data_IF_273272018434
#
_entry.id   IF_273272018434
#
_cell.length_a   1.000
_cell.length_b   1.000
_cell.length_c   1.000
_cell.angle_alpha   90.00
_cell.angle_beta   90.00
_cell.angle_gamma   90.00
#
_symmetry.space_group_name_H-M   'P 1'
#
loop_
_entity.id
_entity.type
_entity.pdbx_description
1 polymer ?
#
# COMPACT_ATOMS: atom_id res chain seq x y z
N UNK A 1 21.16 24.00 -14.85
CA UNK A 1 21.19 23.41 -15.92
C UNK A 1 21.59 22.16 -16.04
N UNK A 2 22.87 21.69 -16.44
CA UNK A 2 23.50 20.18 -16.63
C UNK A 2 23.02 19.51 -15.59
N UNK A 3 23.42 19.60 -14.15
CA UNK A 3 22.75 18.87 -13.49
C UNK A 3 21.27 18.10 -13.15
N UNK A 4 20.35 19.31 -13.71
CA UNK A 4 19.04 18.54 -13.37
C UNK A 4 18.70 17.79 -14.80
N UNK A 5 19.22 18.27 -15.64
CA UNK A 5 19.09 17.75 -16.57
C UNK A 5 19.81 16.19 -17.03
N UNK A 6 20.82 16.21 -16.04
CA UNK A 6 21.13 15.03 -15.63
C UNK A 6 20.38 14.01 -14.73
N UNK A 7 19.83 14.69 -13.99
CA UNK A 7 18.57 13.22 -12.93
C UNK A 7 17.60 13.25 -13.86
N UNK A 8 17.15 13.39 -14.73
CA UNK A 8 16.40 12.84 -15.73
C UNK A 8 16.66 11.37 -16.79
N UNK A 9 17.78 11.27 -16.66
CA UNK A 9 18.65 10.59 -17.43
C UNK A 9 18.73 9.39 -16.75
N UNK A 10 18.68 7.83 -16.69
CA UNK A 10 19.28 6.54 -16.22
C UNK A 10 21.06 6.25 -16.38
N UNK A 11 21.71 5.60 -15.37
CA UNK A 11 22.94 5.54 -16.25
C UNK A 11 23.18 4.67 -17.49
N UNK A 12 22.21 3.99 -17.83
CA UNK A 12 22.16 3.55 -19.14
C UNK A 12 21.38 3.87 -19.89
N UNK A 13 21.36 5.65 -19.79
CA UNK A 13 20.79 6.42 -20.65
C UNK A 13 18.90 6.61 -20.79
N UNK A 14 18.38 5.74 -20.83
CA UNK A 14 16.84 5.60 -20.53
C UNK A 14 16.55 6.64 -19.49
N UNK A 15 15.17 7.04 -19.81
CA UNK A 15 14.46 8.25 -19.06
C UNK A 15 14.13 7.95 -17.90
N UNK A 16 13.82 8.74 -16.57
CA UNK A 16 13.70 8.41 -15.43
C UNK A 16 11.85 8.48 -15.93
N UNK A 17 11.36 7.79 -14.83
CA UNK A 17 9.97 8.17 -14.06
C UNK A 17 9.58 9.37 -14.06
N UNK A 18 8.61 10.19 -14.49
CA UNK A 18 8.41 11.73 -13.81
C UNK A 18 8.37 12.03 -12.78
N UNK A 19 7.80 11.28 -11.73
CA UNK A 19 7.82 10.98 -10.28
C UNK A 19 9.19 10.63 -9.49
N UNK A 20 10.10 9.92 -10.11
CA UNK A 20 11.09 9.99 -10.15
C UNK A 20 12.55 10.86 -10.45
N UNK A 21 12.16 11.91 -11.39
CA UNK A 21 12.83 12.66 -11.71
C UNK A 21 12.30 14.07 -10.75
N UNK A 22 10.76 14.34 -10.10
CA UNK A 22 10.57 15.34 -9.28
C UNK A 22 11.02 14.62 -7.58
N UNK A 23 11.26 13.62 -7.42
CA UNK A 23 11.80 13.11 -5.79
C UNK A 23 13.32 13.61 -6.12
N UNK A 24 13.98 13.56 -7.37
CA UNK A 24 15.84 13.35 -7.23
C UNK A 24 15.60 14.96 -7.03
N UNK A 25 15.01 15.85 -7.86
CA UNK A 25 15.39 17.36 -7.69
C UNK A 25 14.75 17.28 -6.30
N UNK A 26 13.61 17.17 -5.62
CA UNK A 26 13.52 17.49 -4.33
C UNK A 26 14.52 17.18 -3.79
N UNK A 27 15.24 15.96 -3.50
CA UNK A 27 16.40 15.86 -2.64
C UNK A 27 17.51 16.98 -2.88
N UNK A 28 17.85 16.76 -4.13
CA UNK A 28 19.12 17.85 -4.19
C UNK A 28 18.92 19.51 -3.82
N UNK A 29 17.52 19.87 -3.80
CA UNK A 29 16.91 21.20 -3.11
C UNK A 29 17.32 20.97 -1.33
N UNK A 30 16.70 19.59 -1.12
CA UNK A 30 16.47 20.01 0.33
C UNK A 30 18.66 20.01 0.51
N UNK A 31 19.48 19.22 -0.08
CA UNK A 31 20.45 18.94 0.04
C UNK A 31 21.18 20.55 0.15
N UNK A 32 20.90 21.35 -1.26
CA UNK A 32 21.17 23.11 -1.33
C UNK A 32 20.76 23.73 -0.14
N UNK A 33 19.48 23.53 0.19
CA UNK A 33 19.34 24.01 1.50
C UNK A 33 20.23 23.66 2.92
N UNK A 34 20.42 22.89 3.14
CA UNK A 34 21.56 22.08 4.41
C UNK A 34 22.91 22.63 4.36
N UNK A 35 23.23 23.02 2.87
CA UNK A 35 24.32 23.50 2.61
C UNK A 35 24.13 25.26 2.52
N UNK A 36 23.10 25.92 2.64
CA UNK A 36 23.28 27.20 3.38
C UNK A 36 22.94 26.96 4.76
N UNK A 37 22.55 26.28 5.31
CA UNK A 37 22.14 26.32 7.01
C UNK A 37 23.91 25.97 7.31
N UNK A 38 24.46 25.56 6.73
CA UNK A 38 26.24 25.33 7.07
C UNK A 38 26.92 26.54 6.17
N UNK A 39 26.10 27.36 5.89
CA UNK A 39 26.71 28.41 5.66
C UNK A 39 27.77 28.59 4.23
N UNK A 40 27.72 26.98 3.78
CA UNK A 40 28.48 26.65 2.21
C UNK A 40 27.90 27.80 1.07
N UNK A 41 26.56 27.69 1.30
CA UNK A 41 25.62 28.38 0.14
C UNK A 41 25.00 29.87 0.83
N UNK A 42 25.30 31.14 0.35
CA UNK A 42 24.03 31.84 0.24
C UNK A 42 22.85 32.23 0.42
N UNK A 43 22.59 31.23 -0.81
CA UNK A 43 20.96 30.77 -1.18
C UNK A 43 21.00 29.51 -1.65
N UNK A 44 19.83 28.60 -1.52
CA UNK A 44 19.40 27.59 -2.60
C UNK A 44 18.90 28.30 -3.77
N UNK A 45 20.09 27.70 -5.16
CA UNK A 45 19.71 27.91 -6.50
C UNK A 45 18.45 27.42 -7.28
N UNK A 46 18.01 26.06 -6.58
CA UNK A 46 17.30 25.18 -7.30
C UNK A 46 16.02 26.02 -7.26
N UNK A 47 15.61 26.79 -6.91
CA UNK A 47 13.90 27.38 -7.12
C UNK A 47 14.59 28.82 -8.12
N UNK A 48 15.23 29.12 -7.91
CA UNK A 48 15.68 30.55 -8.94
C UNK A 48 15.33 29.76 -10.81
N UNK A 49 15.73 28.72 -10.71
CA UNK A 49 16.03 27.80 -12.10
C UNK A 49 14.44 28.16 -12.73
N UNK A 50 14.64 28.31 -14.00
CA UNK A 50 13.65 28.22 -15.35
C UNK A 50 13.18 26.82 -15.27
N UNK A 51 13.59 25.73 -14.80
CA UNK A 51 13.29 24.71 -15.02
C UNK A 51 12.02 24.01 -14.79
N UNK A 52 11.34 23.56 -15.99
CA UNK A 52 10.40 22.87 -15.72
C UNK A 52 10.58 21.09 -15.34
N UNK A 53 9.74 21.22 -14.35
CA UNK A 53 9.41 19.43 -13.86
C UNK A 53 8.72 18.70 -14.55
N UNK A 54 8.90 17.88 -15.14
CA UNK A 54 8.02 16.71 -15.87
C UNK A 54 6.60 16.55 -14.70
N UNK A 55 5.59 16.51 -16.04
CA UNK A 55 4.46 16.29 -15.45
C UNK A 55 4.11 15.11 -14.63
N UNK A 56 3.66 14.91 -13.31
CA UNK A 56 3.27 13.32 -12.71
C UNK A 56 1.94 13.26 -13.04
N UNK A 57 1.44 12.23 -12.80
CA UNK A 57 -0.07 11.44 -12.84
C UNK A 57 -0.17 10.81 -11.60
N UNK A 58 -1.02 11.71 -10.19
CA UNK A 58 -0.58 11.13 -9.42
C UNK A 58 -1.80 10.13 -9.28
N UNK A 59 -2.51 9.75 -9.74
CA UNK A 59 -4.16 8.90 -10.00
C UNK A 59 -3.09 7.28 -10.54
N UNK A 60 -3.80 6.56 -9.58
CA UNK A 60 -3.77 5.43 -9.86
C UNK A 60 -4.58 4.79 -11.39
N UNK A 61 -3.13 4.05 -11.86
CA UNK A 61 -3.57 3.18 -13.19
C UNK A 61 -5.02 2.47 -12.61
N UNK A 62 -5.98 2.62 -13.50
CA UNK A 62 -7.45 1.82 -13.47
C UNK A 62 -7.15 0.85 -13.99
N UNK A 63 -5.89 0.05 -14.97
CA UNK A 63 -5.66 -0.88 -15.40
C UNK A 63 -4.66 -1.60 -14.48
N UNK A 64 -3.99 -1.41 -13.02
CA UNK A 64 -3.82 -2.38 -12.47
C UNK A 64 -4.60 -2.39 -11.00
N UNK A 65 -5.73 -2.08 -10.99
CA UNK A 65 -7.00 -2.82 -10.10
C UNK A 65 -7.37 -3.71 -10.43
N UNK A 66 -6.83 -4.69 -9.66
CA UNK A 66 -8.06 -5.94 -9.85
C UNK A 66 -9.35 -5.85 -9.16
N UNK A 67 -10.39 -6.60 -9.73
CA UNK A 67 -11.97 -6.21 -9.21
C UNK A 67 -11.44 -7.35 -8.32
N UNK A 68 -13.06 -7.72 -7.33
CA UNK A 68 -12.83 -8.92 -6.11
C UNK A 68 -12.57 -9.75 -6.76
N UNK A 69 -13.18 -10.61 -7.95
CA UNK A 69 -12.99 -11.78 -7.94
C UNK A 69 -11.58 -12.31 -7.97
N UNK A 70 -10.93 -11.63 -9.22
CA UNK A 70 -9.29 -11.10 -9.24
C UNK A 70 -8.33 -11.34 -8.08
N UNK A 71 -8.93 -10.71 -7.43
CA UNK A 71 -8.03 -10.57 -5.79
C UNK A 71 -8.42 -12.00 -4.94
N UNK A 72 -9.56 -12.32 -4.79
CA UNK A 72 -10.01 -13.44 -4.46
C UNK A 72 -8.84 -14.88 -4.64
N UNK A 73 -9.02 -14.62 -6.33
CA UNK A 73 -8.07 -15.62 -7.43
C UNK A 73 -6.69 -15.53 -6.64
N UNK A 74 -6.14 -14.42 -6.84
CA UNK A 74 -4.87 -14.22 -6.53
C UNK A 74 -4.69 -14.47 -5.20
N UNK A 75 -5.10 -14.38 -3.82
CA UNK A 75 -5.25 -14.48 -2.31
C UNK A 75 -4.97 -16.67 -2.51
N UNK A 76 -5.90 -16.78 -3.44
CA UNK A 76 -6.26 -18.53 -3.20
C UNK A 76 -4.88 -18.89 -4.54
N UNK A 77 -4.09 -18.97 -5.25
CA UNK A 77 -2.98 -18.46 -5.96
C UNK A 77 -1.64 -18.92 -5.26
N UNK A 78 -2.10 -17.68 -4.60
CA UNK A 78 -0.69 -17.57 -2.96
C UNK A 78 -0.65 -18.97 -2.17
N UNK A 79 -2.35 -19.04 -1.62
CA UNK A 79 -2.07 -20.25 -0.83
C UNK A 79 -1.92 -21.71 -1.13
N UNK A 80 -1.81 -22.04 -2.19
CA UNK A 80 -1.34 -23.14 -3.46
C UNK A 80 0.33 -23.25 -3.60
N UNK A 81 0.42 -22.49 -3.33
CA UNK A 81 2.16 -22.12 -3.57
C UNK A 81 2.89 -23.28 -1.97
N UNK A 82 3.98 -23.90 -2.64
CA UNK A 82 4.81 -24.40 -1.72
C UNK A 82 5.73 -23.16 -0.45
N UNK A 83 5.72 -23.78 1.07
CA UNK A 83 6.56 -23.44 1.12
C UNK A 83 6.03 -22.20 1.80
N UNK A 84 6.48 -20.87 1.30
CA UNK A 84 5.67 -19.29 2.07
C UNK A 84 4.38 -19.31 2.13
N UNK A 85 3.92 -19.65 0.95
CA UNK A 85 2.41 -19.62 0.00
C UNK A 85 1.67 -19.18 1.37
N UNK A 86 1.47 -20.43 1.72
CA UNK A 86 0.09 -20.51 2.90
C UNK A 86 0.27 -19.80 4.28
N UNK A 87 1.59 -19.41 4.39
CA UNK A 87 2.25 -17.94 5.83
C UNK A 87 1.55 -16.96 4.73
N UNK A 88 1.86 -16.15 4.00
CA UNK A 88 1.59 -15.23 2.88
C UNK A 88 -0.17 -15.00 2.89
N UNK A 89 -1.09 -15.82 2.69
CA UNK A 89 -2.34 -15.55 2.37
C UNK A 89 -3.06 -14.61 3.66
N UNK A 90 -2.90 -14.76 4.50
CA UNK A 90 -3.53 -13.82 5.54
C UNK A 90 -2.63 -12.27 5.21
N UNK A 91 -1.49 -12.19 5.20
CA UNK A 91 -0.82 -11.07 4.55
C UNK A 91 -0.93 -10.51 3.29
N UNK A 92 -1.38 -11.10 2.29
CA UNK A 92 -2.02 -10.15 1.41
C UNK A 92 -3.31 -10.15 1.41
N UNK A 93 -3.77 -10.81 2.44
CA UNK A 93 -5.53 -10.39 2.80
C UNK A 93 -5.89 -9.43 3.53
N UNK A 94 -4.42 -9.34 4.56
CA UNK A 94 -4.20 -8.13 5.11
C UNK A 94 -4.45 -6.14 4.28
N UNK A 95 -3.46 -6.73 2.98
CA UNK A 95 -3.31 -5.69 1.91
C UNK A 95 -4.95 -5.34 0.70
N UNK A 96 -5.73 -6.57 1.12
CA UNK A 96 -6.91 -6.44 0.01
C UNK A 96 -8.02 -6.62 1.12
N UNK A 97 -8.62 -6.80 2.24
CA UNK A 97 -9.45 -6.91 2.98
C UNK A 97 -9.11 -5.47 3.94
N UNK A 98 -8.33 -4.97 4.07
CA UNK A 98 -8.47 -4.18 5.40
C UNK A 98 -7.39 -3.00 5.12
N UNK A 99 -7.25 -2.94 3.55
CA UNK A 99 -6.33 -1.73 2.69
C UNK A 99 -5.11 -1.49 3.66
N UNK A 100 -4.16 -2.31 3.95
CA UNK A 100 -3.43 -2.39 4.53
C UNK A 100 -1.78 -2.00 3.85
N UNK A 101 -0.97 -1.00 4.27
CA UNK A 101 0.41 -1.17 3.65
C UNK A 101 1.27 -1.95 3.64
N UNK A 102 2.18 -2.59 2.85
CA UNK A 102 3.08 -3.79 3.05
C UNK A 102 3.80 -3.63 4.53
N UNK A 103 4.35 -2.67 4.50
CA UNK A 103 4.88 -1.77 5.56
C UNK A 103 4.07 -1.81 7.09
N UNK A 104 3.34 -1.93 7.02
CA UNK A 104 1.97 -2.19 8.15
C UNK A 104 1.55 -3.03 8.40
N UNK A 105 1.11 -4.24 7.62
CA UNK A 105 1.41 -5.29 7.71
C UNK A 105 2.14 -6.57 7.73
N UNK A 106 3.63 -6.31 7.70
CA UNK A 106 4.53 -6.38 7.83
C UNK A 106 4.75 -6.17 10.33
N UNK A 107 4.43 -5.43 10.18
CA UNK A 107 4.51 -4.64 11.77
C UNK A 107 3.43 -5.47 12.36
N UNK A 108 2.27 -5.75 11.92
CA UNK A 108 1.04 -6.25 12.24
C UNK A 108 1.75 -7.64 13.61
N UNK A 109 1.07 -7.10 14.83
CA UNK A 109 1.64 -8.39 15.83
C UNK A 109 -0.18 -8.61 16.48
N UNK A 110 0.29 -9.65 17.25
CA UNK A 110 -1.42 -10.24 18.20
C UNK A 110 -2.37 -8.82 18.99
N UNK A 111 -1.35 -7.80 19.31
CA UNK A 111 -1.92 -6.77 20.12
C UNK A 111 -2.65 -5.91 18.99
N UNK A 112 -2.25 -6.01 18.03
CA UNK A 112 -3.47 -4.75 17.28
C UNK A 112 -4.67 -5.70 16.64
N UNK A 113 -4.75 -6.78 17.10
CA UNK A 113 -5.85 -8.12 16.55
C UNK A 113 -6.88 -7.59 18.04
N UNK A 114 -7.73 -7.08 17.27
CA UNK A 114 -9.40 -7.21 18.33
C UNK A 114 -10.37 -8.26 17.42
N UNK A 115 -10.18 -9.21 17.55
CA UNK A 115 -10.80 -10.17 16.45
C UNK A 115 -12.50 -11.01 17.38
N UNK A 116 -13.23 -11.21 17.02
CA UNK A 116 -14.34 -12.28 17.45
C UNK A 116 -13.86 -13.32 16.48
N UNK A 117 -14.50 -14.22 17.12
CA UNK A 117 -14.56 -16.04 16.95
C UNK A 117 -14.90 -15.98 15.43
N UNK A 118 -15.97 -15.29 15.12
CA UNK A 118 -17.08 -14.77 13.72
C UNK A 118 -17.15 -13.63 13.30
N UNK A 119 -17.18 -13.25 12.76
CA UNK A 119 -17.85 -11.73 12.19
C UNK A 119 -16.81 -10.83 11.59
N UNK A 120 -17.40 -9.67 12.04
CA UNK A 120 -16.64 -8.55 11.26
C UNK A 120 -15.68 -8.16 13.01
N UNK A 121 -14.31 -7.98 13.29
CA UNK A 121 -13.50 -7.66 14.04
C UNK A 121 -12.72 -6.49 13.70
N UNK A 122 -11.82 -5.89 14.59
CA UNK A 122 -11.29 -4.50 14.08
C UNK A 122 -9.33 -4.55 14.43
N UNK A 123 -8.50 -4.06 13.36
CA UNK A 123 -7.45 -3.96 13.38
C UNK A 123 -7.02 -2.73 14.00
N UNK A 124 -5.98 -2.93 14.79
CA UNK A 124 -5.81 -1.31 15.37
C UNK A 124 -4.20 -1.23 15.19
N UNK A 125 -3.96 -0.46 13.94
CA UNK A 125 -2.54 -0.55 13.06
C UNK A 125 -1.43 0.93 14.58
N UNK A 126 -0.94 0.59 14.94
CA UNK A 126 0.13 1.57 15.68
C UNK A 126 1.68 1.58 14.97
N UNK A 127 2.07 1.03 14.20
CA UNK A 127 3.24 0.97 13.55
C UNK A 127 3.50 0.42 12.16
N UNK A 128 4.68 0.91 11.45
CA UNK A 128 5.04 0.04 10.22
C UNK A 128 6.24 0.20 10.39
N UNK A 129 6.71 -1.14 9.50
CA UNK A 129 8.43 -1.63 9.10
C UNK A 129 8.77 -1.22 7.65
N UNK A 130 8.81 -0.04 7.52
CA UNK A 130 9.22 0.02 6.01
C UNK A 130 10.57 -0.67 5.46
N UNK A 131 10.92 -1.42 4.66
CA UNK A 131 11.81 -1.75 4.22
C UNK A 131 12.78 -0.43 3.24
N UNK A 132 14.32 -0.03 4.32
CA UNK A 132 15.09 0.92 3.64
C UNK A 132 16.43 -0.14 3.10
N UNK A 133 16.87 -1.38 3.98
CA UNK A 133 18.08 -1.87 3.26
C UNK A 133 19.09 -1.49 4.73
N UNK A 134 19.81 -2.60 5.15
CA UNK A 134 20.57 -2.59 6.35
C UNK A 134 21.66 -1.13 6.31
N UNK A 135 22.08 -0.81 5.11
CA UNK A 135 22.78 0.76 5.02
C UNK A 135 22.12 2.02 5.62
N UNK A 136 21.03 1.49 5.64
CA UNK A 136 20.16 3.34 5.88
C UNK A 136 18.76 2.74 6.61
N UNK A 137 19.07 2.03 7.55
CA UNK A 137 18.23 1.95 9.17
C UNK A 137 19.47 2.41 10.16
N UNK A 138 18.67 2.82 11.07
CA UNK A 138 19.28 3.36 12.46
C UNK A 138 19.63 2.01 13.19
N UNK A 139 18.86 0.60 13.50
CA UNK A 139 19.00 -0.52 13.80
C UNK A 139 20.53 -1.71 12.95
N UNK A 140 20.64 -0.77 11.81
CA UNK A 140 21.42 -1.87 11.24
C UNK A 140 20.57 -3.16 10.46
N UNK A 141 19.07 -3.42 11.08
CA UNK A 141 18.48 -4.45 10.15
C UNK A 141 17.78 -4.27 9.05
N UNK A 142 17.33 -4.83 7.98
CA UNK A 142 16.90 -4.61 6.66
C UNK A 142 15.34 -3.51 6.87
N UNK A 143 14.73 -3.42 8.48
CA UNK A 143 13.71 -2.65 8.42
C UNK A 143 13.76 -1.41 9.94
N UNK A 144 13.11 -0.69 10.13
CA UNK A 144 13.63 0.19 11.17
C UNK A 144 11.78 0.39 11.75
N UNK A 145 11.46 0.02 12.80
CA UNK A 145 9.89 0.33 13.49
C UNK A 145 10.05 1.79 13.48
N UNK A 146 8.74 2.06 12.89
CA UNK A 146 8.13 3.61 12.57
C UNK A 146 7.09 3.78 13.19
N UNK A 147 6.37 5.07 13.65
CA UNK A 147 5.12 5.52 13.65
C UNK A 147 4.23 5.41 12.19
N UNK A 148 3.13 5.37 12.27
CA UNK A 148 2.21 5.55 10.98
C UNK A 148 2.40 7.15 9.98
N UNK A 149 2.59 7.08 8.86
CA UNK A 149 2.39 8.45 8.31
C UNK A 149 1.47 9.08 8.49
N UNK A 150 2.18 10.70 8.52
CA UNK A 150 0.99 11.60 8.71
C UNK A 150 -0.06 11.71 9.95
N UNK A 151 0.72 10.48 10.77
CA UNK A 151 0.70 10.62 12.65
C UNK A 151 1.05 10.86 13.15
N UNK A 152 0.84 11.81 14.48
CA UNK A 152 1.59 12.05 15.40
C UNK A 152 2.38 10.67 15.93
N UNK A 153 2.94 11.20 16.70
CA UNK A 153 3.57 9.97 17.61
C UNK A 153 2.63 9.31 18.55
N UNK A 154 2.35 8.16 18.60
CA UNK A 154 1.41 7.55 19.42
C UNK A 154 0.13 7.24 19.06
N UNK A 155 -0.16 7.65 18.03
CA UNK A 155 -1.26 8.12 17.43
C UNK A 155 -1.65 6.54 16.24
N UNK A 156 -3.04 5.90 16.85
CA UNK A 156 -3.36 4.50 16.07
C UNK A 156 -4.12 4.80 15.26
N UNK A 157 -4.58 4.03 14.11
CA UNK A 157 -5.84 3.88 13.27
C UNK A 157 -6.06 2.70 13.36
N UNK A 158 -7.55 2.62 13.81
CA UNK A 158 -8.52 1.39 13.65
C UNK A 158 -8.98 1.19 12.01
N UNK A 159 -9.15 -0.06 11.47
CA UNK A 159 -9.02 -0.45 10.34
C UNK A 159 -10.78 -1.32 10.53
N UNK A 160 -11.23 -1.57 10.04
CA UNK A 160 -12.58 -2.69 10.51
C UNK A 160 -11.87 -4.19 9.56
N UNK A 161 -12.27 -5.08 10.17
CA UNK A 161 -11.49 -6.30 9.89
C UNK A 161 -12.73 -7.42 9.17
N UNK A 162 -13.26 -7.44 8.10
CA UNK A 162 -14.21 -8.33 7.20
C UNK A 162 -14.23 -8.90 8.06
N UNK A 163 -15.54 -10.40 8.11
CA UNK A 163 -15.59 -12.13 8.72
C UNK A 163 -14.34 -12.70 7.67
N UNK A 164 -14.13 -12.60 6.59
CA UNK A 164 -13.30 -13.35 5.82
C UNK A 164 -11.63 -13.15 5.89
N UNK A 165 -11.28 -11.36 6.78
CA UNK A 165 -10.19 -11.82 6.52
C UNK A 165 -10.02 -11.87 8.71
N UNK A 166 -10.89 -11.81 9.24
CA UNK A 166 -10.80 -12.43 10.77
C UNK A 166 -10.76 -13.82 10.28
N UNK A 167 -11.43 -14.74 9.91
CA UNK A 167 -11.08 -16.34 9.54
C UNK A 167 -9.65 -16.53 9.09
N UNK A 168 -9.24 -15.43 8.23
CA UNK A 168 -7.67 -16.00 7.79
C UNK A 168 -6.57 -15.64 8.74
N UNK A 169 -7.13 -14.72 9.55
CA UNK A 169 -5.80 -14.32 10.60
C UNK A 169 -5.99 -15.43 11.60
N UNK A 170 -7.05 -15.67 11.94
CA UNK A 170 -7.31 -17.13 13.24
C UNK A 170 -7.17 -18.08 12.20
N UNK A 171 -6.90 -18.17 11.48
CA UNK A 171 -5.99 -19.59 10.58
C UNK A 171 -4.78 -19.63 10.66
N UNK A 172 -4.58 -18.01 10.45
CA UNK A 172 -2.82 -17.95 9.84
C UNK A 172 -2.10 -18.18 11.20
N UNK A 173 -2.44 -18.13 12.42
CA UNK A 173 -2.45 -18.07 14.11
C UNK A 173 -2.27 -19.36 14.29
N UNK A 174 -3.72 -20.09 14.31
CA UNK A 174 -3.39 -21.48 14.59
C UNK A 174 -2.21 -22.34 13.82
N UNK A 175 -2.07 -22.25 12.35
CA UNK A 175 -1.26 -22.82 11.39
C UNK A 175 0.07 -22.44 11.81
N UNK A 176 0.33 -21.16 12.46
CA UNK A 176 1.77 -21.32 12.08
C UNK A 176 1.70 -20.08 13.37
N UNK A 177 1.71 -19.77 14.37
CA UNK A 177 1.89 -18.97 15.82
C UNK A 177 1.95 -17.30 15.42
N UNK A 178 2.80 -17.01 16.43
CA UNK A 178 3.44 -15.45 16.48
C UNK A 178 4.79 -15.86 16.63
N UNK A 179 5.42 -14.36 16.13
CA UNK A 179 7.27 -14.48 16.87
C UNK A 179 7.04 -14.56 18.46
N UNK A 180 7.68 -14.37 19.00
CA UNK A 180 7.60 -14.22 20.32
C UNK A 180 7.77 -12.82 20.74
N UNK A 181 7.97 -11.68 20.04
CA UNK A 181 7.57 -10.31 19.82
C UNK A 181 6.21 -10.11 19.45
N UNK A 182 5.41 -11.26 18.92
CA UNK A 182 3.49 -11.31 18.72
C UNK A 182 3.79 -10.69 17.44
N UNK A 183 4.57 -10.58 16.63
CA UNK A 183 4.55 -10.33 15.04
C UNK A 183 3.71 -11.41 14.47
N UNK A 184 2.92 -11.12 13.81
CA UNK A 184 2.54 -12.64 12.68
C UNK A 184 2.97 -12.99 11.19
N UNK A 185 3.71 -12.37 11.21
CA UNK A 185 4.39 -12.14 9.34
C UNK A 185 5.95 -12.29 9.73
N UNK A 186 6.53 -13.37 9.96
CA UNK A 186 7.74 -13.81 9.75
C UNK A 186 8.33 -14.81 8.78
N UNK A 187 9.82 -14.60 8.74
CA UNK A 187 10.20 -15.59 7.80
C UNK A 187 10.04 -17.00 7.96
N UNK A 188 10.63 -17.98 7.19
CA UNK A 188 10.29 -19.40 7.89
C UNK A 188 11.31 -20.13 8.76
N UNK A 189 12.61 -18.90 8.95
CA UNK A 189 13.42 -19.87 9.16
C UNK A 189 13.66 -18.64 10.87
N UNK A 190 13.51 -19.01 11.47
CA UNK A 190 13.62 -18.38 13.31
C UNK A 190 13.15 -17.46 13.47
N UNK A 191 12.14 -17.39 12.97
CA UNK A 191 11.03 -16.28 13.31
C UNK A 191 11.48 -14.55 12.80
N UNK A 192 12.42 -14.59 12.35
CA UNK A 192 13.36 -13.51 11.61
C UNK A 192 12.45 -12.68 10.88
N UNK A 193 12.81 -11.10 10.44
CA UNK A 193 12.24 -10.52 9.65
C UNK A 193 11.57 -11.52 8.31
N UNK A 194 10.20 -11.03 7.70
CA UNK A 194 9.24 -11.47 6.47
C UNK A 194 11.09 -10.41 5.66
N UNK A 195 11.16 -11.41 4.06
CA UNK A 195 11.74 -11.19 3.46
C UNK A 195 11.33 -10.57 2.21
N UNK A 196 10.89 -8.95 2.17
CA UNK A 196 10.38 -8.50 0.73
C UNK A 196 10.79 -9.17 -0.41
N UNK A 197 11.61 -10.01 -0.63
CA UNK A 197 11.66 -10.75 -2.25
C UNK A 197 10.57 -11.92 -1.99
N UNK A 198 10.77 -12.53 -0.68
CA UNK A 198 9.63 -13.32 -0.31
C UNK A 198 7.84 -12.98 -1.19
N UNK A 199 7.70 -11.93 -0.43
CA UNK A 199 6.50 -11.66 -0.67
C UNK A 199 6.55 -11.29 -2.09
N UNK A 200 7.46 -10.65 -2.56
CA UNK A 200 7.23 -10.70 -4.23
C UNK A 200 7.44 -11.38 -4.92
N UNK A 201 8.42 -12.33 -4.80
CA UNK A 201 8.07 -13.70 -5.32
C UNK A 201 6.90 -14.40 -5.18
N UNK A 202 6.24 -14.57 -4.12
CA UNK A 202 4.37 -15.10 -3.84
C UNK A 202 3.93 -14.68 -5.02
N UNK A 203 4.02 -12.67 -4.69
CA UNK A 203 2.75 -12.15 -6.09
C UNK A 203 2.74 -12.50 -7.38
N UNK A 204 4.09 -12.49 -8.07
CA UNK A 204 4.32 -12.66 -9.05
C UNK A 204 3.72 -14.33 -9.32
N UNK A 205 4.17 -14.94 -8.64
CA UNK A 205 3.69 -16.71 -9.21
C UNK A 205 2.52 -16.73 -8.99
N UNK A 206 1.72 -15.97 -8.08
CA UNK A 206 0.52 -15.89 -8.15
C UNK A 206 -0.37 -15.35 -9.52
N UNK A 207 0.36 -14.53 -9.97
CA UNK A 207 -0.22 -13.62 -11.03
C UNK A 207 0.64 -14.48 -12.17
N UNK A 208 1.27 -15.25 -12.31
CA UNK A 208 1.39 -16.13 -13.42
C UNK A 208 1.02 -17.24 -13.71
N UNK A 209 0.21 -18.08 -12.44
CA UNK A 209 -0.59 -19.27 -12.19
C UNK A 209 -2.07 -18.02 -13.06
N UNK A 210 -2.55 -17.53 -12.15
CA UNK A 210 -4.35 -16.69 -12.46
C UNK A 210 -4.15 -16.41 -13.95
N UNK A 211 -2.81 -15.47 -14.21
CA UNK A 211 -3.11 -14.63 -16.04
C UNK A 211 -2.72 -15.40 -16.30
N UNK A 212 -3.15 -15.50 -17.84
CA UNK A 212 -2.54 -15.46 -19.15
C UNK A 212 -1.01 -14.93 -18.99
N UNK A 213 -0.12 -15.36 -20.22
CA UNK A 213 0.86 -14.65 -20.09
C UNK A 213 0.70 -12.77 -20.71
N UNK A 214 0.01 -12.67 -21.50
CA UNK A 214 -0.68 -11.33 -22.30
C UNK A 214 -1.06 -10.25 -20.94
N UNK A 215 -2.33 -10.86 -20.12
CA UNK A 215 -2.47 -10.30 -19.00
C UNK A 215 -1.93 -10.07 -17.80
N UNK A 216 -0.63 -10.99 -17.57
CA UNK A 216 0.46 -10.84 -16.72
C UNK A 216 1.27 -9.95 -16.89
N UNK A 217 1.70 -9.49 -18.44
CA UNK A 217 2.50 -8.44 -18.80
C UNK A 217 1.66 -6.87 -18.69
N UNK A 218 0.42 -7.20 -18.49
CA UNK A 218 -0.11 -5.92 -18.12
C UNK A 218 0.49 -5.69 -16.57
N UNK A 219 -0.54 -3.73 -16.37
CA UNK A 219 0.02 -3.25 -14.93
C UNK A 219 -0.83 -3.85 -13.75
N UNK A 220 -1.83 -4.51 -14.85
CA UNK A 220 -2.80 -5.33 -13.66
C UNK A 220 -2.27 -6.34 -12.46
N UNK A 221 -2.79 -5.77 -11.04
CA UNK A 221 -2.08 -6.03 -9.60
C UNK A 221 -0.86 -6.49 -9.59
N UNK A 222 -0.01 -5.42 -10.77
CA UNK A 222 1.72 -5.62 -10.92
C UNK A 222 2.27 -5.69 -9.39
N UNK A 223 1.95 -5.11 -8.50
CA UNK A 223 2.48 -5.30 -6.97
C UNK A 223 1.57 -5.57 -6.16
N UNK A 224 2.06 -6.48 -4.71
CA UNK A 224 1.62 -6.43 -3.48
C UNK A 224 0.87 -5.08 -3.13
N UNK A 225 1.10 -4.05 -3.68
CA UNK A 225 0.21 -2.15 -3.04
C UNK A 225 -0.73 -2.43 -3.84
N UNK A 226 -1.40 -3.37 -5.48
CA UNK A 226 -2.18 -3.12 -5.99
C UNK A 226 -3.34 -3.69 -5.30
N UNK A 227 -3.06 -4.24 -4.40
CA UNK A 227 -4.44 -4.55 -3.61
C UNK A 227 -4.59 -3.93 -2.34
N UNK A 228 -4.09 -3.40 -1.83
CA UNK A 228 -4.52 -1.94 -1.37
C UNK A 228 -5.23 -0.99 -1.98
N UNK A 229 -5.12 -0.92 -3.38
CA UNK A 229 -5.75 -0.07 -4.54
C UNK A 229 -7.04 -0.62 -4.76
N UNK A 230 -7.03 -2.25 -5.12
CA UNK A 230 -8.22 -2.92 -5.55
C UNK A 230 -9.06 -2.89 -4.06
N UNK A 231 -8.75 -3.05 -2.98
CA UNK A 231 -9.46 -2.44 -1.48
C UNK A 231 -10.24 -1.11 -1.90
N UNK A 232 -9.12 -0.19 -1.55
CA UNK A 232 -10.06 1.39 -1.72
C UNK A 232 -10.87 1.39 -2.48
N UNK A 233 -10.78 0.95 -4.01
CA UNK A 233 -11.02 1.38 -4.92
C UNK A 233 -12.99 0.23 -4.80
N UNK A 234 -12.83 -0.72 -4.47
CA UNK A 234 -13.85 -1.40 -3.95
C UNK A 234 -14.59 -1.24 -2.61
N UNK A 235 -14.39 -0.21 -1.92
CA UNK A 235 -14.98 0.42 -0.64
C UNK A 235 -16.15 1.96 -1.16
N UNK A 236 -14.96 2.18 -1.62
CA UNK A 236 -15.20 3.71 -2.48
C UNK A 236 -16.67 3.22 -3.44
N UNK A 237 -16.94 1.91 -4.65
CA UNK A 237 -17.31 1.67 -5.21
C UNK A 237 -18.75 1.06 -4.80
N UNK A 238 -18.18 0.44 -3.74
CA UNK A 238 -19.45 0.03 -2.83
C UNK A 238 -20.04 1.05 -1.91
N UNK A 239 -19.65 2.13 -1.82
CA UNK A 239 -20.29 3.43 -1.21
C UNK A 239 -20.26 3.95 -0.16
N UNK A 240 -18.82 3.26 0.18
CA UNK A 240 -18.78 3.85 1.65
C UNK A 240 -17.79 5.29 2.02
N UNK A 241 -18.41 6.17 2.50
CA UNK A 241 -18.26 8.00 2.35
C UNK A 241 -16.66 8.05 2.64
N UNK A 242 -16.02 8.63 1.07
CA UNK A 242 -14.68 9.12 1.43
C UNK A 242 -14.32 9.31 2.37
N UNK A 243 -14.43 10.05 3.63
CA UNK A 243 -14.23 10.21 4.50
C UNK A 243 -14.10 9.67 5.29
N UNK A 244 -14.87 8.08 5.05
CA UNK A 244 -14.66 7.17 6.26
C UNK A 244 -13.09 6.13 5.64
N UNK A 245 -13.45 5.79 4.43
CA UNK A 245 -12.51 5.69 3.00
C UNK A 245 -11.00 5.93 3.54
N UNK A 246 -10.79 7.28 3.77
CA UNK A 246 -10.07 7.79 4.02
C UNK A 246 -9.59 7.73 5.53
N UNK A 247 -9.62 7.88 6.16
CA UNK A 247 -9.70 7.32 8.02
C UNK A 247 -9.16 6.11 7.97
N UNK A 248 -9.72 5.08 7.42
CA UNK A 248 -9.34 3.29 7.46
C UNK A 248 -7.70 3.35 6.57
N UNK A 249 -7.95 3.91 5.68
CA UNK A 249 -6.98 4.14 4.39
C UNK A 249 -5.49 4.71 5.25
N UNK A 250 -5.51 5.42 5.87
CA UNK A 250 -4.45 6.56 6.41
C UNK A 250 -4.52 7.43 5.35
N UNK A 251 -4.99 8.05 4.61
CA UNK A 251 -5.44 9.13 3.58
C UNK A 251 -5.90 10.50 4.36
N UNK A 252 -5.31 11.56 4.08
CA UNK A 252 -6.24 12.44 3.91
C UNK A 252 -7.52 12.53 2.81
N UNK A 253 -8.65 13.11 3.11
CA UNK A 253 -9.72 12.82 1.90
C UNK A 253 -9.35 13.50 1.07
N UNK A 254 -8.76 14.45 0.70
CA UNK A 254 -7.98 15.52 -0.65
C UNK A 254 -7.35 14.29 -1.20
N UNK A 255 -6.06 13.80 -0.78
CA UNK A 255 -5.64 12.67 -1.79
C UNK A 255 -6.14 11.54 -1.63
N UNK A 256 -6.83 11.36 -1.29
CA UNK A 256 -7.84 9.47 -1.23
C UNK A 256 -8.73 9.95 -3.04
N UNK A 257 -8.98 11.56 -2.68
CA UNK A 257 -10.17 11.98 -3.80
C UNK A 257 -8.64 11.89 -4.92
N UNK A 258 -7.99 12.57 -5.07
CA UNK A 258 -7.01 12.63 -6.28
C UNK A 258 -6.08 11.42 -6.52
N UNK A 259 -5.94 10.51 -5.35
CA UNK A 259 -5.27 9.41 -6.43
C UNK A 259 -6.44 8.06 -6.68
N UNK A 260 -7.65 8.48 -6.32
CA UNK A 260 -8.74 6.94 -6.88
C UNK A 260 -9.82 7.56 -7.57
N UNK A 261 -9.50 8.87 -7.81
CA UNK A 261 -10.86 9.78 -8.43
C UNK A 261 -11.27 8.39 -10.38
N UNK A 262 -10.32 8.18 -10.42
CA UNK A 262 -10.18 7.15 -12.01
C UNK A 262 -10.70 5.79 -11.83
N UNK A 263 -10.85 5.76 -10.40
CA UNK A 263 -11.44 4.14 -10.42
C UNK A 263 -12.68 4.24 -9.76
N UNK A 264 -13.29 5.51 -9.48
CA UNK A 264 -14.30 5.60 -9.38
C UNK A 264 -15.75 4.98 -10.63
N UNK A 265 -16.14 3.92 -10.85
CA UNK A 265 -16.94 3.62 -11.74
C UNK A 265 -18.38 4.13 -12.02
N UNK A 266 -18.77 4.76 -12.60
CA UNK A 266 -19.79 5.87 -12.96
C UNK A 266 -21.18 5.14 -12.91
N UNK A 267 -21.24 5.06 -11.30
CA UNK A 267 -22.62 4.28 -10.92
C UNK A 267 -23.75 5.42 -10.81
N UNK A 268 -24.12 5.95 -11.61
CA UNK A 268 -24.84 6.82 -12.13
C UNK A 268 -26.14 6.49 -11.35
N UNK A 269 -26.58 5.25 -11.67
CA UNK A 269 -27.88 4.35 -11.52
C UNK A 269 -28.17 4.20 -9.73
N UNK A 270 -26.59 3.50 -9.86
CA UNK A 270 -26.66 3.09 -7.77
C UNK A 270 -26.75 4.65 -6.92
N UNK A 271 -26.24 5.40 -7.42
CA UNK A 271 -26.48 6.89 -6.56
C UNK A 271 -27.70 7.61 -7.10
N UNK A 272 -28.47 7.17 -8.09
CA UNK A 272 -29.65 7.84 -8.00
C UNK A 272 -30.57 6.86 -7.29
N UNK A 273 -30.53 5.86 -6.90
CA UNK A 273 -31.22 5.23 -5.80
C UNK A 273 -31.61 5.48 -4.65
N UNK A 274 -29.80 5.92 -4.81
CA UNK A 274 -29.31 5.96 -3.17
C UNK A 274 -29.86 7.39 -2.75
N UNK A 275 -30.06 8.14 -3.28
CA UNK A 275 -31.06 9.51 -3.48
C UNK A 275 -32.61 9.78 -3.26
N UNK A 276 -32.89 8.45 -4.52
CA UNK A 276 -34.80 8.19 -3.93
C UNK A 276 -34.81 7.55 -2.64
N UNK A 277 -33.97 6.64 -2.54
CA UNK A 277 -34.01 6.15 -0.98
C UNK A 277 -34.16 7.04 -0.11
N UNK A 278 -33.32 7.97 -0.09
CA UNK A 278 -32.90 8.81 1.00
C UNK A 278 -34.20 10.20 1.06
N UNK A 279 -35.06 10.10 0.03
CA UNK A 279 -35.85 10.99 -0.73
C UNK A 279 -37.05 10.55 -0.04
N UNK A 280 -37.27 8.94 0.21
CA UNK A 280 -37.88 8.05 0.74
C UNK A 280 -38.93 8.02 -0.38
N UNK A 281 -38.67 7.76 -1.76
CA UNK A 281 -38.89 7.00 -2.92
C UNK A 281 -38.77 5.89 -2.49
N UNK A 282 -39.84 4.19 -2.09
CA UNK A 282 -39.71 2.98 -2.57
C UNK A 282 -39.84 2.55 -3.77
N UNK A 283 -38.53 1.86 -3.73
CA UNK A 283 -38.40 1.61 -5.32
C UNK A 283 -39.85 0.46 -5.44
N UNK A 284 -40.95 0.56 -6.67
CA UNK A 284 -41.91 -0.26 -6.56
C UNK A 284 -41.29 -1.49 -7.53
#
# INVERSE_FOLDING_TARGET
MAVLDGLTVRLDGQPYAPSMVNRRRKILSTAMEYAVELKLLTKNPIPALKWKAPKTVNAVDRRSVANPVQARTLLAAVGTQQRSGPRLVAFFGCLYYAAMRPEEAVALAKHNLSLPDEGWGELIIDTAEPHAGKEWTDSGANRDRRQLKQRARGETRTVPCPPELTALLHLHIRLFGTAADGRLFVGERNDQELPKLTIVRAWQRARAEVFTPEVAATPLAGTPYDLRHAAVSTWLNGGVPAVTVAEWAGHSVEVLLKIYAKCLDGEAVAVRQRVEAALGHRPG
#
